data_IF_399945636960
#
_entry.id   IF_399945636960
#
_cell.length_a   1.000
_cell.length_b   1.000
_cell.length_c   1.000
_cell.angle_alpha   90.00
_cell.angle_beta   90.00
_cell.angle_gamma   90.00
#
_symmetry.space_group_name_H-M   'P 1'
#
loop_
_entity.id
_entity.type
_entity.pdbx_description
1 polymer ?
#
# COMPACT_ATOMS: atom_id res chain seq x y z
N UNK A 1 18.63 -25.27 -2.22
CA UNK A 1 18.19 -24.29 -1.06
C UNK A 1 17.54 -23.28 -1.84
N UNK A 2 16.23 -22.82 -0.98
CA UNK A 2 15.58 -22.28 -1.21
C UNK A 2 15.28 -20.81 -0.96
N UNK A 3 15.54 -19.91 -1.48
CA UNK A 3 15.52 -18.36 -0.75
C UNK A 3 14.27 -17.76 -0.73
N UNK A 4 13.76 -17.91 0.19
CA UNK A 4 12.68 -17.06 0.64
C UNK A 4 12.49 -15.49 0.35
N UNK A 5 12.37 -15.24 -1.03
CA UNK A 5 12.14 -13.71 -1.51
C UNK A 5 10.66 -13.25 -1.03
N UNK A 6 10.77 -12.53 0.14
CA UNK A 6 10.36 -11.34 0.39
C UNK A 6 9.44 -10.57 -0.54
N UNK A 7 8.59 -10.89 -1.27
CA UNK A 7 8.19 -9.74 -1.88
C UNK A 7 7.30 -8.84 -1.32
N UNK A 8 7.72 -7.82 -1.13
CA UNK A 8 6.64 -6.61 -0.49
C UNK A 8 6.24 -6.11 -1.92
N UNK A 9 4.92 -6.16 -2.35
CA UNK A 9 4.05 -5.97 -3.59
C UNK A 9 3.07 -4.80 -3.74
N UNK A 10 3.31 -3.93 -4.03
CA UNK A 10 2.37 -2.63 -4.14
C UNK A 10 1.51 -2.72 -4.95
N UNK A 11 0.35 -1.84 -4.52
CA UNK A 11 -1.06 -1.88 -4.74
C UNK A 11 -0.89 -0.87 -6.16
N UNK A 12 -1.26 -1.29 -7.42
CA UNK A 12 -1.42 -0.45 -8.66
C UNK A 12 -2.79 -0.34 -8.74
N UNK A 13 -3.27 1.13 -8.50
CA UNK A 13 -4.23 1.91 -9.37
C UNK A 13 -3.66 2.37 -10.27
N UNK A 14 -4.15 1.99 -11.63
CA UNK A 14 -3.61 2.44 -12.63
C UNK A 14 -2.85 2.41 -13.62
N UNK A 15 -2.29 1.15 -14.26
CA UNK A 15 -0.96 1.01 -14.84
C UNK A 15 -1.39 0.98 -16.28
N UNK A 16 -2.56 0.51 -16.25
CA UNK A 16 -3.05 -0.26 -17.49
C UNK A 16 -2.88 1.05 -18.73
N UNK A 17 -2.70 2.53 -18.11
CA UNK A 17 -2.06 3.49 -19.51
C UNK A 17 -1.13 3.87 -19.96
N UNK A 18 -0.39 3.45 -18.98
CA UNK A 18 1.29 3.97 -18.76
C UNK A 18 1.90 2.96 -19.62
N UNK A 19 1.70 1.71 -19.48
CA UNK A 19 2.33 0.54 -20.03
C UNK A 19 1.64 0.13 -21.81
N UNK A 20 0.70 1.04 -22.15
CA UNK A 20 -0.05 0.52 -23.35
C UNK A 20 0.78 1.65 -24.54
N UNK A 21 1.71 2.80 -24.02
CA UNK A 21 2.62 3.35 -24.91
C UNK A 21 3.51 2.81 -24.85
N UNK A 22 4.25 2.11 -26.37
CA UNK A 22 5.68 1.94 -26.02
C UNK A 22 6.69 2.27 -26.21
N UNK A 23 6.84 2.96 -25.13
CA UNK A 23 7.67 3.76 -24.86
C UNK A 23 9.09 3.59 -23.91
N UNK A 24 9.90 4.06 -24.10
CA UNK A 24 11.27 3.65 -22.96
C UNK A 24 11.15 4.64 -22.15
N UNK A 25 10.92 4.01 -20.54
CA UNK A 25 11.34 4.80 -19.37
C UNK A 25 10.01 5.99 -18.73
N UNK A 26 9.57 4.81 -17.59
CA UNK A 26 8.28 5.41 -16.55
C UNK A 26 9.84 6.16 -15.66
N UNK A 27 9.12 7.09 -14.75
CA UNK A 27 9.24 7.56 -13.47
C UNK A 27 8.92 6.79 -12.52
N UNK A 28 9.32 6.20 -11.44
CA UNK A 28 8.75 6.14 -10.41
C UNK A 28 9.00 6.97 -9.01
N UNK A 29 8.41 8.36 -8.66
CA UNK A 29 8.80 8.80 -7.39
C UNK A 29 8.28 8.42 -6.34
N UNK A 30 9.08 7.68 -5.11
CA UNK A 30 9.02 7.37 -3.41
C UNK A 30 9.14 8.44 -2.51
N UNK A 31 8.12 8.51 -1.71
CA UNK A 31 7.82 9.75 -1.14
C UNK A 31 9.56 8.71 0.33
N UNK A 32 10.01 9.77 0.79
CA UNK A 32 10.95 10.08 1.71
C UNK A 32 10.65 10.98 3.01
N UNK A 33 9.94 12.03 2.33
CA UNK A 33 9.71 13.51 3.15
C UNK A 33 8.35 13.41 4.49
N UNK A 34 7.89 12.32 4.68
CA UNK A 34 7.22 11.49 5.75
C UNK A 34 8.04 10.89 6.59
N UNK A 35 9.04 10.64 6.68
CA UNK A 35 9.78 10.16 7.75
C UNK A 35 9.97 8.04 7.40
N UNK A 36 9.77 8.14 6.24
CA UNK A 36 9.67 6.77 5.40
C UNK A 36 10.84 5.95 6.14
N UNK A 37 11.34 5.83 7.22
CA UNK A 37 12.64 4.96 7.42
C UNK A 37 13.23 3.70 7.69
N UNK A 38 12.24 3.38 8.09
CA UNK A 38 11.94 1.41 8.05
C UNK A 38 11.90 0.89 7.09
N UNK A 39 11.55 1.70 5.77
CA UNK A 39 12.01 0.38 4.56
C UNK A 39 12.92 0.96 4.05
N UNK A 40 14.04 -0.06 2.90
CA UNK A 40 14.70 0.32 1.74
C UNK A 40 14.41 -0.38 0.34
N UNK A 41 14.52 0.49 -0.52
CA UNK A 41 13.87 0.17 -1.40
C UNK A 41 14.29 0.00 -2.73
N UNK A 42 16.15 -0.66 -2.01
CA UNK A 42 17.22 -0.51 -2.94
C UNK A 42 16.73 -1.64 -4.14
N UNK A 43 16.33 -2.62 -3.54
CA UNK A 43 15.96 -4.63 -4.02
C UNK A 43 15.16 -3.47 -4.50
N UNK A 44 13.51 -2.99 -4.72
CA UNK A 44 12.58 -2.74 -5.69
C UNK A 44 12.94 -2.17 -6.98
N UNK A 45 13.86 -0.80 -6.77
CA UNK A 45 14.24 0.12 -7.08
C UNK A 45 15.43 -1.12 -8.56
N UNK A 46 16.19 -1.63 -7.88
CA UNK A 46 16.72 -2.55 -8.87
C UNK A 46 15.68 -3.51 -9.78
N UNK A 47 15.15 -3.95 -9.06
CA UNK A 47 14.29 -4.98 -9.76
C UNK A 47 13.55 -4.31 -10.80
N UNK A 48 12.70 -3.08 -10.55
CA UNK A 48 11.94 -2.32 -11.54
C UNK A 48 13.17 -1.91 -12.96
N UNK A 49 14.29 -1.27 -12.38
CA UNK A 49 15.20 -0.85 -13.29
C UNK A 49 15.49 -1.60 -14.48
N UNK A 50 16.11 -3.08 -13.76
CA UNK A 50 16.53 -4.17 -14.68
C UNK A 50 15.82 -4.42 -15.41
N UNK A 51 14.51 -5.03 -14.79
CA UNK A 51 13.35 -5.93 -15.29
C UNK A 51 12.41 -4.80 -16.53
N UNK A 52 12.04 -3.82 -16.47
CA UNK A 52 11.08 -3.17 -16.71
C UNK A 52 11.70 -1.77 -17.08
N UNK A 53 12.70 -1.73 -17.29
CA UNK A 53 13.43 -0.31 -17.41
C UNK A 53 13.06 0.98 -17.23
N UNK A 54 12.18 1.00 -15.85
CA UNK A 54 11.94 1.79 -14.88
C UNK A 54 12.66 3.01 -14.55
N UNK A 55 13.10 3.96 -14.13
CA UNK A 55 13.38 4.63 -12.99
C UNK A 55 12.55 5.22 -11.98
N UNK A 56 13.63 4.84 -11.03
CA UNK A 56 12.97 4.89 -9.73
C UNK A 56 13.77 5.63 -8.50
N UNK A 57 13.16 7.17 -8.69
CA UNK A 57 14.01 8.36 -7.65
C UNK A 57 13.28 8.07 -6.21
N UNK A 58 14.05 8.07 -5.14
CA UNK A 58 13.72 8.63 -3.70
C UNK A 58 13.33 10.41 -3.82
N UNK A 59 12.41 10.46 -3.72
CA UNK A 59 12.10 12.00 -3.50
C UNK A 59 11.91 12.47 -1.94
N UNK A 60 13.06 13.30 -2.13
CA UNK A 60 13.44 13.70 -0.49
C UNK A 60 12.79 15.30 -0.78
N UNK A 61 12.46 16.35 -1.06
CA UNK A 61 11.72 17.50 -1.48
C UNK A 61 10.31 17.08 -0.92
N UNK A 62 9.70 18.26 -0.41
CA UNK A 62 8.26 18.56 -0.74
C UNK A 62 7.02 18.19 -1.50
N UNK A 63 6.12 17.20 -1.41
CA UNK A 63 5.28 17.02 -2.98
C UNK A 63 4.65 18.43 -2.98
N UNK A 64 4.91 18.61 -4.37
CA UNK A 64 4.56 19.63 -5.24
C UNK A 64 4.45 19.42 -6.88
N UNK A 65 3.33 20.49 -7.51
CA UNK A 65 3.24 20.25 -8.78
C UNK A 65 4.69 20.29 -9.62
N UNK A 66 5.50 20.86 -8.71
CA UNK A 66 7.33 21.07 -9.73
C UNK A 66 7.69 19.66 -9.13
N UNK A 67 8.02 18.92 -8.12
CA UNK A 67 8.59 17.44 -7.73
C UNK A 67 7.65 16.58 -8.68
N UNK A 68 6.50 16.19 -8.88
CA UNK A 68 5.82 15.58 -9.40
C UNK A 68 5.95 15.57 -11.05
N UNK A 69 6.49 16.65 -11.48
CA UNK A 69 6.55 16.57 -13.00
C UNK A 69 7.15 15.54 -13.95
N UNK A 70 6.48 15.33 -14.67
CA UNK A 70 7.09 13.92 -15.11
C UNK A 70 7.57 12.51 -14.84
N UNK A 71 6.72 12.69 -13.21
CA UNK A 71 6.53 11.22 -12.70
C UNK A 71 4.99 10.45 -13.52
N UNK A 72 5.74 9.23 -13.52
CA UNK A 72 4.31 8.28 -14.01
C UNK A 72 3.88 7.92 -12.75
N UNK A 73 4.62 7.59 -11.38
CA UNK A 73 3.73 7.06 -10.20
C UNK A 73 4.50 7.84 -9.54
N UNK A 74 4.04 8.17 -8.51
CA UNK A 74 3.86 8.64 -7.21
C UNK A 74 3.78 7.24 -6.10
N UNK A 75 4.21 6.65 -5.46
CA UNK A 75 4.26 6.01 -4.43
C UNK A 75 4.61 6.49 -3.32
N UNK A 76 3.48 6.74 -1.95
CA UNK A 76 3.74 6.94 -0.78
C UNK A 76 3.95 5.70 -0.18
N UNK A 77 4.90 5.09 0.68
CA UNK A 77 5.07 4.15 1.60
C UNK A 77 4.46 4.42 2.81
N UNK A 78 4.14 3.85 3.86
CA UNK A 78 3.89 4.34 4.86
C UNK A 78 4.43 5.40 5.52
N UNK A 79 3.40 6.23 6.15
CA UNK A 79 4.54 7.20 6.77
C UNK A 79 5.03 6.88 8.29
N UNK A 80 5.53 8.02 8.56
CA UNK A 80 5.93 7.71 10.51
C UNK A 80 5.09 8.26 11.01
N UNK A 81 4.86 7.59 12.09
CA UNK A 81 4.32 8.86 13.17
C UNK A 81 4.59 9.93 13.25
N UNK A 82 3.44 10.83 13.86
CA UNK A 82 3.46 12.17 13.86
C UNK A 82 3.68 12.97 12.60
N UNK A 83 3.30 12.16 11.55
CA UNK A 83 3.69 13.21 10.22
C UNK A 83 2.22 13.48 9.59
N UNK A 84 2.14 14.28 8.92
CA UNK A 84 0.63 14.80 8.04
C UNK A 84 1.35 15.39 6.81
N UNK A 85 0.46 15.33 5.70
CA UNK A 85 0.38 15.96 4.49
C UNK A 85 -0.40 17.75 4.42
N UNK A 86 0.67 18.65 3.81
CA UNK A 86 0.11 20.03 4.26
C UNK A 86 -1.09 19.92 3.05
N UNK A 87 -2.25 21.19 3.44
CA UNK A 87 -2.53 21.36 2.01
C UNK A 87 -2.04 21.07 0.45
N UNK A 88 -0.88 22.04 0.62
CA UNK A 88 -0.52 22.08 -0.69
C UNK A 88 -0.03 21.06 -1.56
N UNK A 89 0.36 20.19 -0.20
CA UNK A 89 0.91 18.40 -0.78
C UNK A 89 -0.13 17.66 -0.95
N UNK A 90 -1.58 17.89 -0.37
CA UNK A 90 -2.68 17.46 -0.79
C UNK A 90 -2.94 17.91 -1.98
N UNK A 91 -3.26 19.40 -2.12
CA UNK A 91 -3.69 19.74 -3.61
C UNK A 91 -2.46 19.23 -4.91
N UNK A 92 -1.52 19.24 -4.14
CA UNK A 92 -0.71 18.62 -5.67
C UNK A 92 -1.01 17.12 -6.08
N UNK A 93 -1.11 16.13 -5.17
CA UNK A 93 -1.31 14.61 -5.38
C UNK A 93 -2.77 15.17 -5.87
N UNK A 94 -3.74 15.72 -5.44
CA UNK A 94 -4.85 15.57 -6.51
C UNK A 94 -4.58 16.12 -7.81
N UNK A 95 -4.33 17.37 -8.33
CA UNK A 95 -4.07 17.44 -9.59
C UNK A 95 -2.90 16.51 -10.34
N UNK A 96 -2.15 16.10 -9.72
CA UNK A 96 -1.32 15.00 -10.25
C UNK A 96 -2.35 13.88 -10.66
N UNK A 97 -3.17 13.29 -9.71
CA UNK A 97 -3.76 12.04 -9.98
C UNK A 97 -4.94 12.43 -11.13
N UNK A 98 -5.71 13.69 -10.65
CA UNK A 98 -6.68 14.10 -11.69
C UNK A 98 -5.53 15.00 -13.19
N UNK A 99 -4.70 15.20 -13.15
CA UNK A 99 -3.80 14.92 -14.57
C UNK A 99 -3.16 13.97 -15.09
N UNK A 100 -4.15 12.32 -14.58
CA UNK A 100 -3.59 10.97 -15.04
C UNK A 100 -1.85 10.18 -14.12
N UNK A 101 -1.54 10.93 -13.23
CA UNK A 101 -0.23 10.53 -12.96
C UNK A 101 -1.12 9.40 -12.05
N UNK A 102 -0.20 7.80 -11.69
CA UNK A 102 -0.45 6.70 -10.47
C UNK A 102 -0.23 7.15 -9.57
N UNK A 103 -0.97 6.47 -8.72
CA UNK A 103 -0.84 7.15 -6.78
C UNK A 103 -0.85 5.85 -6.30
N UNK A 104 0.01 5.48 -5.64
CA UNK A 104 0.40 4.07 -4.74
C UNK A 104 0.48 4.50 -2.93
N UNK A 105 -0.51 4.04 -2.41
CA UNK A 105 -0.40 3.98 -0.99
C UNK A 105 -0.01 3.07 -0.33
N UNK A 106 1.09 3.12 0.82
CA UNK A 106 1.14 1.81 1.40
C UNK A 106 1.16 2.54 3.37
N UNK A 107 0.42 1.18 3.58
CA UNK A 107 0.27 1.11 5.23
C UNK A 107 0.89 0.21 5.82
N UNK A 108 1.17 0.38 7.30
CA UNK A 108 1.96 -0.39 7.68
C UNK A 108 0.81 -1.23 8.84
N UNK A 109 0.72 -2.26 9.32
CA UNK A 109 0.25 -2.67 10.52
C UNK A 109 0.53 -2.40 11.72
N UNK A 110 -0.76 -2.06 13.03
CA UNK A 110 -0.25 -1.73 14.40
C UNK A 110 -0.82 -2.96 15.29
N UNK A 111 -0.05 -3.30 15.82
CA UNK A 111 -0.38 -4.20 16.81
C UNK A 111 0.17 -4.59 18.26
N UNK A 112 0.01 -5.33 19.14
CA UNK A 112 0.29 -5.22 20.49
C UNK A 112 1.36 -6.46 21.05
N UNK A 113 2.32 -6.42 21.10
CA UNK A 113 3.51 -7.25 21.52
C UNK A 113 3.74 -7.33 22.88
N UNK A 114 3.99 -8.07 23.60
CA UNK A 114 4.64 -8.34 24.96
C UNK A 114 4.41 -6.74 25.63
N UNK A 115 2.65 -6.73 25.51
CA UNK A 115 2.07 -5.92 26.72
C UNK A 115 2.67 -4.04 26.19
N UNK A 116 3.68 -4.29 24.57
CA UNK A 116 3.36 -2.70 24.23
C UNK A 116 3.02 -2.63 22.72
N UNK A 117 2.60 -1.59 22.66
CA UNK A 117 1.83 -1.20 22.10
C UNK A 117 2.55 -0.42 19.94
N UNK A 118 2.69 -0.73 18.93
CA UNK A 118 2.99 -0.47 17.84
C UNK A 118 2.36 -0.08 17.22
N UNK A 119 2.45 0.93 17.04
CA UNK A 119 2.05 2.15 15.68
C UNK A 119 2.36 2.60 14.66
N UNK A 120 2.90 1.15 13.61
CA UNK A 120 3.39 1.36 12.48
C UNK A 120 2.81 2.17 11.83
N UNK A 121 1.71 1.47 11.07
CA UNK A 121 0.46 1.83 10.10
C UNK A 121 -0.03 3.38 10.69
N UNK A 122 0.15 4.39 9.28
CA UNK A 122 -0.83 5.59 9.58
C UNK A 122 -1.84 6.26 8.83
N UNK A 123 -3.11 4.86 9.32
CA UNK A 123 -4.58 5.31 8.36
C UNK A 123 -4.99 6.56 8.50
N UNK A 124 -4.87 7.51 9.30
CA UNK A 124 -5.67 8.31 9.78
C UNK A 124 -5.14 9.43 8.64
N UNK A 125 -3.40 9.19 8.71
CA UNK A 125 -2.46 10.28 7.90
C UNK A 125 -3.22 9.86 6.56
N UNK A 126 -3.01 8.59 5.95
CA UNK A 126 -3.15 8.20 4.63
C UNK A 126 -4.61 8.51 4.19
N UNK A 127 -5.17 8.24 5.08
CA UNK A 127 -6.92 8.91 4.69
C UNK A 127 -7.02 9.98 4.52
N UNK A 128 -6.46 11.00 4.87
CA UNK A 128 -6.64 12.78 4.35
C UNK A 128 -6.17 12.62 2.81
N UNK A 129 -5.60 11.77 2.50
CA UNK A 129 -5.30 11.58 1.13
C UNK A 129 -6.69 11.32 0.03
N UNK A 130 -7.27 9.91 0.79
CA UNK A 130 -8.10 9.52 0.13
C UNK A 130 -9.35 10.65 0.20
N UNK A 131 -9.72 11.46 1.11
CA UNK A 131 -10.79 12.19 1.67
C UNK A 131 -10.25 13.88 0.70
N UNK A 132 -9.14 13.75 0.18
CA UNK A 132 -9.01 15.00 -0.89
C UNK A 132 -9.01 14.38 -1.84
N UNK A 133 -8.70 13.23 -2.21
CA UNK A 133 -9.11 12.52 -3.54
C UNK A 133 -10.57 12.89 -3.90
N UNK A 134 -11.48 12.19 -2.98
CA UNK A 134 -12.79 12.27 -2.58
C UNK A 134 -13.14 10.95 -3.03
N UNK A 135 -12.92 10.31 -2.57
CA UNK A 135 -12.90 8.67 -2.95
C UNK A 135 -12.88 8.02 -1.21
N UNK A 136 -13.37 8.32 -0.52
CA UNK A 136 -12.79 7.76 1.44
C UNK A 136 -14.51 7.22 1.56
N UNK A 137 -15.44 7.54 0.74
CA UNK A 137 -16.50 7.09 0.54
C UNK A 137 -16.41 5.84 0.26
N UNK A 138 -15.63 5.54 -0.27
CA UNK A 138 -15.59 4.13 -1.39
C UNK A 138 -14.42 3.03 -0.85
N UNK A 139 -13.37 3.75 0.04
CA UNK A 139 -12.07 2.97 0.76
C UNK A 139 -11.79 3.62 1.64
N UNK A 140 -11.33 3.27 2.75
CA UNK A 140 -10.41 3.28 3.58
C UNK A 140 -9.31 2.97 3.94
N UNK A 141 -8.28 3.36 5.14
CA UNK A 141 -7.56 2.29 5.62
C UNK A 141 -8.22 2.05 7.07
N UNK A 142 -8.41 1.05 7.57
CA UNK A 142 -9.29 0.60 8.87
C UNK A 142 -8.42 1.21 10.13
N UNK A 143 -9.28 2.14 11.05
CA UNK A 143 -8.93 2.20 12.35
C UNK A 143 -8.00 3.80 12.23
N UNK A 144 -7.28 4.52 12.89
CA UNK A 144 -7.00 5.45 13.27
C UNK A 144 -5.14 4.91 13.58
N UNK A 145 -4.66 6.04 13.38
CA UNK A 145 -2.83 6.16 13.59
C UNK A 145 -2.51 6.34 15.27
N UNK A 146 -3.45 5.61 16.25
CA UNK A 146 -3.56 4.78 17.34
C UNK A 146 -4.44 3.51 17.54
N UNK A 147 -4.72 3.43 16.79
CA UNK A 147 -6.16 2.40 17.03
C UNK A 147 -6.41 1.46 15.07
N UNK A 148 -5.28 1.33 14.87
CA UNK A 148 -5.36 0.49 13.36
C UNK A 148 -4.92 -0.50 13.83
N UNK A 149 -5.30 -1.50 12.70
CA UNK A 149 -4.88 -3.51 12.69
C UNK A 149 -4.37 -3.71 11.72
N UNK A 150 -4.38 -5.13 11.76
CA UNK A 150 -2.96 -6.21 11.59
C UNK A 150 -4.34 -7.24 10.99
N UNK A 151 -4.14 -7.96 9.52
CA UNK A 151 -4.31 -8.88 8.98
C UNK A 151 -3.38 -9.78 9.73
N UNK A 152 -4.05 -10.82 10.13
CA UNK A 152 -3.58 -12.20 10.71
C UNK A 152 -4.51 -13.21 9.89
N UNK A 153 -4.07 -14.84 9.90
CA UNK A 153 -4.03 -15.77 9.26
C UNK A 153 -3.45 -17.21 9.98
N UNK A 154 -4.67 -17.74 11.00
CA UNK A 154 -3.96 -19.21 11.77
C UNK A 154 -3.54 -20.06 10.84
N UNK A 155 -3.82 -20.41 9.57
CA UNK A 155 -3.63 -21.83 9.10
C UNK A 155 -2.94 -21.46 7.97
N UNK A 156 -3.05 -20.01 7.14
CA UNK A 156 -2.57 -20.20 6.06
C UNK A 156 -1.42 -18.66 5.82
N UNK A 157 -0.47 -19.21 6.52
CA UNK A 157 0.31 -18.31 7.07
C UNK A 157 2.13 -19.06 6.74
N UNK A 158 2.97 -18.04 6.69
CA UNK A 158 4.35 -18.43 6.88
C UNK A 158 4.95 -19.35 8.29
N UNK A 159 4.36 -19.54 8.78
CA UNK A 159 4.39 -20.14 10.15
C UNK A 159 4.76 -19.39 11.41
N UNK A 160 4.10 -17.83 11.07
CA UNK A 160 3.40 -16.56 11.79
C UNK A 160 1.93 -16.20 11.75
N UNK A 161 1.37 -15.94 12.54
CA UNK A 161 -0.45 -15.67 11.94
C UNK A 161 -0.38 -14.48 11.31
N UNK A 162 0.94 -13.52 11.77
CA UNK A 162 0.80 -11.98 11.54
C UNK A 162 1.59 -11.82 9.62
N UNK A 163 2.09 -13.31 9.11
CA UNK A 163 2.45 -13.19 7.58
C UNK A 163 1.81 -14.14 6.84
N UNK A 164 0.31 -13.66 6.50
CA UNK A 164 -0.78 -14.40 6.00
C UNK A 164 -0.39 -14.60 4.45
N UNK A 165 -0.51 -16.07 4.03
CA UNK A 165 -0.42 -16.03 2.38
C UNK A 165 -1.79 -15.86 1.68
N UNK A 166 -2.35 -15.05 0.71
CA UNK A 166 -3.08 -14.52 -0.06
C UNK A 166 -2.66 -15.15 -1.43
N UNK A 167 -3.94 -15.89 -1.65
CA UNK A 167 -3.90 -16.82 -2.56
C UNK A 167 -5.35 -16.76 -3.40
N UNK A 168 -6.51 -15.56 -2.71
CA UNK A 168 -7.61 -15.26 -3.59
C UNK A 168 -7.19 -13.96 -4.21
N UNK A 169 -7.56 -13.88 -5.54
CA UNK A 169 -7.47 -12.69 -6.03
C UNK A 169 -8.69 -12.41 -7.60
N UNK A 170 -9.80 -11.33 -6.93
CA UNK A 170 -10.59 -11.35 -7.79
C UNK A 170 -10.52 -11.21 -9.07
N UNK A 171 -11.02 -11.22 -9.99
CA UNK A 171 -10.94 -10.95 -11.32
C UNK A 171 -10.48 -9.65 -11.55
N UNK A 172 -9.70 -9.24 -12.08
CA UNK A 172 -9.09 -7.82 -12.44
C UNK A 172 -7.51 -7.88 -13.16
N UNK A 173 -7.88 -6.72 -14.12
CA UNK A 173 -6.49 -6.73 -15.27
C UNK A 173 -5.30 -6.72 -14.67
N UNK A 174 -5.20 -5.69 -12.97
CA UNK A 174 -3.73 -5.51 -12.60
C UNK A 174 -3.30 -6.56 -11.79
N UNK A 175 -4.27 -7.86 -11.45
CA UNK A 175 -4.07 -8.97 -10.74
C UNK A 175 -3.90 -10.59 -11.72
N UNK A 176 -4.16 -9.92 -13.08
CA UNK A 176 -4.38 -11.45 -14.02
C UNK A 176 -3.46 -12.33 -14.25
N UNK A 177 -2.04 -11.82 -13.53
CA UNK A 177 -0.99 -12.05 -13.82
C UNK A 177 -0.85 -13.11 -12.01
N UNK A 178 -1.09 -13.28 -11.28
CA UNK A 178 -1.63 -13.41 -10.19
C UNK A 178 -2.00 -15.12 -9.94
N UNK A 179 -2.67 -15.47 -11.15
CA UNK A 179 -3.38 -16.61 -11.17
C UNK A 179 -3.05 -18.04 -10.55
N UNK A 180 -1.80 -18.00 -10.67
CA UNK A 180 -1.07 -19.43 -9.97
C UNK A 180 -0.24 -18.91 -9.01
N UNK A 181 -0.21 -17.85 -8.24
CA UNK A 181 0.95 -17.16 -7.82
C UNK A 181 0.27 -16.85 -5.93
N UNK A 182 0.84 -16.92 -5.58
CA UNK A 182 0.92 -16.59 -3.63
C UNK A 182 1.83 -15.45 -2.95
N UNK A 183 1.07 -14.58 -2.37
CA UNK A 183 1.53 -13.68 -1.75
C UNK A 183 2.05 -13.49 -0.05
N UNK A 184 2.75 -13.76 0.50
CA UNK A 184 3.09 -13.04 1.57
C UNK A 184 2.87 -11.32 1.94
N UNK A 185 1.22 -11.01 2.62
CA UNK A 185 1.37 -9.96 3.08
C UNK A 185 1.64 -9.58 4.66
N UNK A 186 1.63 -8.20 4.57
CA UNK A 186 2.09 -8.04 6.18
C UNK A 186 1.67 -6.31 6.12
N UNK A 187 0.38 -6.45 7.15
CA UNK A 187 -0.08 -4.95 6.84
C UNK A 187 -1.21 -4.74 7.62
N UNK A 188 -1.84 -3.82 7.54
CA UNK A 188 -3.06 -3.82 7.83
C UNK A 188 -4.74 -3.90 6.87
N UNK A 189 -5.27 -3.50 7.46
CA UNK A 189 -7.24 -3.85 6.68
C UNK A 189 -7.32 -2.60 5.14
N UNK A 190 -8.18 -2.22 4.78
CA UNK A 190 -9.22 -1.58 4.30
C UNK A 190 -10.28 -2.01 4.51
N UNK A 191 -11.22 -0.88 4.77
CA UNK A 191 -12.64 -0.86 4.60
C UNK A 191 -13.03 -0.19 3.33
N UNK A 192 -13.87 -0.94 2.20
CA UNK A 192 -13.91 -1.21 0.70
C UNK A 192 -15.53 -1.25 1.48
N UNK A 193 -16.22 -0.14 0.39
CA UNK A 193 -17.68 0.04 0.41
C UNK A 193 -18.36 -0.43 -1.17
N UNK A 194 -17.08 -0.23 -2.01
CA UNK A 194 -17.07 -0.89 -3.66
C UNK A 194 -16.65 -1.85 -3.61
N UNK A 195 -17.36 -2.77 -3.88
CA UNK A 195 -16.52 -4.32 -4.10
C UNK A 195 -15.71 -4.18 -5.77
N UNK A 196 -16.21 -3.13 -6.39
CA UNK A 196 -15.61 -3.62 -7.94
C UNK A 196 -14.25 -3.11 -7.84
N UNK A 197 -13.44 -2.24 -6.35
CA UNK A 197 -12.38 -2.08 -6.71
C UNK A 197 -11.19 -2.83 -5.85
N UNK A 198 -11.49 -3.80 -5.46
CA UNK A 198 -11.46 -5.10 -4.13
C UNK A 198 -10.28 -5.77 -5.38
N UNK A 199 -8.93 -6.12 -4.89
CA UNK A 199 -8.38 -6.75 -6.04
C UNK A 199 -7.32 -7.26 -5.43
N UNK A 200 -7.41 -7.89 -4.03
CA UNK A 200 -6.72 -8.71 -3.37
C UNK A 200 -7.75 -8.86 -1.56
N UNK A 201 -8.00 -10.13 -1.49
CA UNK A 201 -8.61 -10.32 -0.12
C UNK A 201 -7.80 -11.41 1.06
N UNK A 202 -8.10 -10.98 2.10
CA UNK A 202 -7.88 -12.33 2.79
C UNK A 202 -8.31 -13.70 2.64
N UNK A 203 -7.97 -14.58 3.34
CA UNK A 203 -8.14 -15.81 3.01
C UNK A 203 -9.43 -15.86 3.25
N UNK A 204 -10.20 -17.70 3.59
CA UNK A 204 -10.99 -17.77 4.68
C UNK A 204 -11.17 -17.63 6.00
N UNK A 205 -9.54 -17.92 6.34
CA UNK A 205 -9.89 -18.21 7.65
C UNK A 205 -8.79 -16.35 8.46
N UNK A 206 -9.01 -15.91 7.06
CA UNK A 206 -8.08 -14.44 7.99
C UNK A 206 -9.22 -13.46 8.57
N UNK A 207 -8.49 -12.74 9.12
CA UNK A 207 -9.13 -11.67 10.78
C UNK A 207 -8.15 -10.87 10.70
N UNK A 208 -8.69 -9.76 11.61
CA UNK A 208 -8.00 -8.68 12.06
C UNK A 208 -8.17 -8.16 13.00
N UNK A 209 -7.19 -7.63 13.88
CA UNK A 209 -7.34 -6.96 15.21
C UNK A 209 -6.47 -5.77 15.32
N UNK A 210 -7.49 -4.88 16.07
CA UNK A 210 -6.63 -3.75 16.45
C UNK A 210 -5.95 -4.04 17.25
N UNK A 211 -4.95 -2.85 17.84
CA UNK A 211 -3.86 -2.89 19.02
C UNK A 211 -4.85 -3.37 20.35
N UNK A 212 -5.49 -3.00 20.76
CA UNK A 212 -6.30 -3.35 21.67
C UNK A 212 -7.05 -4.75 21.83
N UNK A 213 -6.45 -5.76 20.80
CA UNK A 213 -6.78 -7.09 20.71
C UNK A 213 -8.40 -7.32 20.04
N UNK A 214 -9.38 -6.52 19.82
CA UNK A 214 -10.57 -6.32 19.49
C UNK A 214 -10.53 -7.26 18.00
N UNK A 215 -11.20 -7.90 17.37
CA UNK A 215 -11.56 -7.69 16.11
C UNK A 215 -11.81 -6.98 15.47
N UNK A 216 -11.44 -6.13 14.08
CA UNK A 216 -11.92 -5.19 13.18
C UNK A 216 -12.92 -6.21 12.36
N UNK A 217 -12.19 -6.89 11.71
CA UNK A 217 -13.03 -8.24 10.80
C UNK A 217 -13.25 -9.43 11.25
N UNK A 218 -14.21 -10.01 11.18
CA UNK A 218 -14.23 -11.83 11.66
C UNK A 218 -13.60 -12.35 10.32
N UNK A 219 -13.24 -13.51 10.63
CA UNK A 219 -12.80 -14.41 10.12
C UNK A 219 -13.31 -14.87 8.61
N UNK A 220 -12.75 -14.75 7.38
CA UNK A 220 -13.63 -14.95 6.11
C UNK A 220 -14.13 -13.90 5.87
N UNK A 221 -14.49 -12.87 6.84
CA UNK A 221 -15.35 -11.69 5.85
C UNK A 221 -14.67 -11.03 5.14
N UNK A 222 -15.64 -10.60 3.72
CA UNK A 222 -15.36 -9.78 2.75
C UNK A 222 -15.50 -8.73 2.67
#
# INVERSE_FOLDING_TARGET
MSRKIALVMLFMLTLTSVLSSGGQGGLILIDSTHGQTYYTFQTLQQYLEHYYGLTVQILEEPISEATLAGASVLFIPCPAENTSFTPEELDAIVNYVNGGGGLLLGCDSQYTYGGRNYTYGQPSTLNTVLEALGIADKVRYTGTNTLGDQLLDEYENTGREFEPVISEFPEHPVTAFMSDKKMVYYGCTLQVEDESIIVLRGGPNAYSVDIAGRKTYEEGSR
#
